data_IF_422960440071
#
_entry.id   IF_422960440071
#
_cell.length_a   1.000
_cell.length_b   1.000
_cell.length_c   1.000
_cell.angle_alpha   90.00
_cell.angle_beta   90.00
_cell.angle_gamma   90.00
#
_symmetry.space_group_name_H-M   'P 1'
#
loop_
_entity.id
_entity.type
_entity.pdbx_description
1 polymer ?
#
# COMPACT_ATOMS: atom_id res chain seq x y z
N UNK A 1 -0.37 -12.71 11.77
CA UNK A 1 0.68 -11.07 11.70
C UNK A 1 2.13 -12.12 12.10
N UNK A 2 2.18 -12.62 12.11
CA UNK A 2 3.33 -13.40 13.13
C UNK A 2 4.51 -13.32 12.48
N UNK A 3 4.81 -13.23 10.81
CA UNK A 3 5.78 -12.21 10.15
C UNK A 3 6.37 -10.95 10.67
N UNK A 4 5.36 -10.20 11.24
CA UNK A 4 6.05 -9.13 12.15
C UNK A 4 7.24 -8.95 13.08
N UNK A 5 6.70 -10.78 13.81
CA UNK A 5 7.74 -10.77 15.21
C UNK A 5 9.04 -11.12 14.05
N UNK A 6 8.81 -11.62 12.50
CA UNK A 6 10.50 -11.57 12.26
C UNK A 6 11.72 -10.54 11.98
N UNK A 7 12.48 -11.18 11.82
CA UNK A 7 13.58 -10.27 12.13
C UNK A 7 13.09 -8.78 13.00
N UNK A 8 12.68 -8.99 13.87
CA UNK A 8 12.20 -7.32 14.75
C UNK A 8 13.84 -6.49 15.17
N UNK A 9 15.09 -6.82 14.69
CA UNK A 9 16.15 -6.10 15.08
C UNK A 9 16.17 -5.76 13.73
N UNK A 10 16.40 -5.83 12.46
CA UNK A 10 16.25 -5.61 11.54
C UNK A 10 15.37 -4.00 11.32
N UNK A 11 14.17 -4.24 11.75
CA UNK A 11 13.22 -2.80 11.48
C UNK A 11 13.63 -1.92 12.91
N UNK A 12 14.37 -2.07 13.32
CA UNK A 12 14.56 -1.12 14.61
C UNK A 12 15.74 -0.89 13.96
N UNK A 13 17.30 -1.68 13.58
CA UNK A 13 17.92 -1.01 13.14
C UNK A 13 18.19 -1.28 11.78
N UNK A 14 18.49 0.11 11.06
CA UNK A 14 19.04 0.22 9.79
C UNK A 14 20.42 -0.19 9.36
N UNK A 15 21.10 -0.28 9.69
CA UNK A 15 22.89 -0.72 10.39
C UNK A 15 23.07 -2.28 9.88
N UNK A 16 21.76 -2.96 10.22
CA UNK A 16 21.43 -4.95 9.98
C UNK A 16 21.26 -5.02 8.58
N UNK A 17 20.68 -3.83 8.09
CA UNK A 17 20.57 -4.24 6.38
C UNK A 17 21.14 -3.62 5.46
N UNK A 18 22.40 -2.35 5.50
CA UNK A 18 23.43 -2.13 4.78
C UNK A 18 24.08 -1.47 5.81
N UNK A 19 25.58 -1.80 5.50
CA UNK A 19 26.66 -1.83 6.03
C UNK A 19 27.10 -0.41 6.53
N UNK A 20 27.72 -0.09 7.57
CA UNK A 20 27.92 1.70 7.71
C UNK A 20 26.79 2.41 7.37
N UNK A 21 25.53 2.16 7.61
CA UNK A 21 24.04 2.80 7.25
C UNK A 21 24.41 4.50 8.32
N UNK A 22 23.96 5.42 7.71
CA UNK A 22 24.05 6.76 8.25
C UNK A 22 22.62 7.43 8.44
N UNK A 23 22.30 7.23 7.00
CA UNK A 23 20.96 7.75 6.53
C UNK A 23 19.81 7.09 5.80
N UNK A 24 18.45 7.21 6.41
CA UNK A 24 17.39 6.55 5.60
C UNK A 24 16.56 8.10 5.11
N UNK A 25 16.61 7.60 3.83
CA UNK A 25 16.32 8.92 2.48
C UNK A 25 14.52 7.86 2.62
N UNK A 26 13.61 8.75 2.77
CA UNK A 26 12.24 8.33 2.53
C UNK A 26 11.20 8.81 1.58
N UNK A 27 11.01 8.43 0.27
CA UNK A 27 10.33 8.99 -0.41
C UNK A 27 8.64 8.34 -0.78
N UNK A 28 8.16 9.34 -0.90
CA UNK A 28 6.26 9.08 -1.56
C UNK A 28 6.35 9.24 -3.44
N UNK A 29 5.44 8.10 -3.52
CA UNK A 29 5.37 8.16 -4.93
C UNK A 29 3.54 8.11 -5.14
N UNK A 30 3.04 8.90 -5.56
CA UNK A 30 1.66 8.83 -5.62
C UNK A 30 1.19 7.78 -6.52
N UNK A 31 -0.03 7.54 -6.45
CA UNK A 31 -1.10 5.84 -6.82
C UNK A 31 -2.16 6.30 -7.26
N UNK A 32 -3.13 7.93 -6.83
CA UNK A 32 -4.11 7.82 -6.86
C UNK A 32 -4.29 7.68 -8.53
N UNK A 33 -5.27 6.96 -8.74
CA UNK A 33 -5.48 6.87 -10.70
C UNK A 33 -6.55 8.29 -10.74
N UNK A 34 -6.45 8.68 -12.38
CA UNK A 34 -7.53 9.45 -12.99
C UNK A 34 -8.92 8.98 -12.88
N UNK A 35 -9.47 7.59 -13.43
CA UNK A 35 -10.07 6.70 -13.82
C UNK A 35 -10.45 5.57 -12.55
N UNK A 36 -11.73 5.55 -12.11
CA UNK A 36 -12.44 4.60 -11.03
C UNK A 36 -12.68 3.70 -11.42
N UNK A 37 -12.71 2.64 -11.22
CA UNK A 37 -13.52 1.49 -11.62
C UNK A 37 -15.07 1.71 -11.71
N UNK A 38 -15.76 1.13 -12.50
CA UNK A 38 -17.45 1.22 -12.32
C UNK A 38 -18.15 0.89 -10.87
N UNK A 39 -19.60 1.46 -11.04
CA UNK A 39 -19.91 0.89 -9.60
C UNK A 39 -20.29 -0.78 -9.59
N UNK A 40 -20.80 -1.26 -10.89
CA UNK A 40 -21.83 -2.82 -10.81
C UNK A 40 -20.51 -3.73 -11.29
N UNK A 41 -19.71 -3.64 -10.23
CA UNK A 41 -18.40 -4.85 -9.95
C UNK A 41 -18.01 -4.99 -8.69
N UNK A 42 -17.45 -5.62 -8.76
CA UNK A 42 -16.13 -6.57 -7.45
C UNK A 42 -15.35 -4.87 -7.26
N UNK A 43 -14.78 -4.53 -6.45
CA UNK A 43 -13.67 -3.83 -5.68
C UNK A 43 -12.88 -4.19 -5.75
N UNK A 44 -11.54 -3.91 -6.29
CA UNK A 44 -10.35 -3.64 -6.22
C UNK A 44 -9.57 -2.36 -5.49
N UNK A 45 -8.72 -2.67 -4.46
CA UNK A 45 -7.70 -1.15 -4.21
C UNK A 45 -7.09 -0.66 -5.37
N UNK A 46 -7.17 0.81 -5.13
CA UNK A 46 -6.54 1.53 -6.53
C UNK A 46 -5.30 1.18 -6.75
N UNK A 47 -4.48 0.91 -5.90
CA UNK A 47 -2.82 0.55 -5.50
C UNK A 47 -2.92 -0.36 -6.52
N UNK A 48 -3.80 -1.34 -6.88
CA UNK A 48 -3.70 -2.76 -7.83
C UNK A 48 -3.86 -2.15 -8.96
N UNK A 49 -4.33 -1.21 -9.75
CA UNK A 49 -5.32 -0.98 -10.77
C UNK A 49 -3.93 -1.53 -11.75
N UNK A 50 -2.95 -1.51 -11.76
CA UNK A 50 -2.02 -1.03 -12.91
C UNK A 50 -0.91 -1.64 -12.19
N UNK A 51 0.12 -1.40 -12.92
CA UNK A 51 1.48 -2.54 -12.70
C UNK A 51 2.13 -2.44 -11.32
N UNK A 52 3.17 -3.70 -10.60
CA UNK A 52 3.20 -3.51 -9.71
C UNK A 52 4.08 -2.79 -9.18
N UNK A 53 3.98 -1.82 -7.99
CA UNK A 53 4.90 -0.83 -7.51
C UNK A 53 6.16 -1.20 -7.32
N UNK A 54 6.30 -2.23 -6.29
CA UNK A 54 7.64 -2.97 -6.74
C UNK A 54 9.00 -2.79 -7.47
N UNK A 55 8.37 -3.17 -8.59
CA UNK A 55 9.27 -3.18 -9.84
C UNK A 55 9.54 -1.61 -10.28
N UNK A 56 8.63 -0.57 -10.01
CA UNK A 56 8.66 0.77 -10.54
C UNK A 56 9.09 1.37 -9.74
N UNK A 57 9.15 1.10 -8.35
CA UNK A 57 10.02 1.87 -6.99
C UNK A 57 11.46 1.76 -7.58
N UNK A 58 11.92 0.16 -7.36
CA UNK A 58 12.90 -0.71 -7.14
C UNK A 58 13.91 0.12 -8.31
N UNK A 59 13.68 0.53 -9.75
CA UNK A 59 13.78 0.67 -10.77
C UNK A 59 14.34 2.35 -10.67
N UNK A 60 13.76 3.04 -9.69
CA UNK A 60 13.36 4.57 -9.87
C UNK A 60 14.62 5.13 -8.83
N UNK A 61 14.78 3.85 -7.54
CA UNK A 61 15.50 3.90 -6.88
C UNK A 61 16.89 3.88 -7.20
N UNK A 62 16.82 3.07 -7.75
CA UNK A 62 18.61 2.80 -8.22
C UNK A 62 19.05 3.52 -9.28
N UNK A 63 17.93 4.04 -9.95
CA UNK A 63 18.48 5.49 -10.80
C UNK A 63 18.50 6.60 -9.74
N UNK A 64 18.06 6.51 -8.48
CA UNK A 64 18.50 7.65 -7.77
C UNK A 64 19.40 7.12 -7.09
N UNK A 65 19.90 6.24 -6.56
CA UNK A 65 21.29 5.49 -6.24
C UNK A 65 22.35 6.39 -7.26
N UNK A 66 22.36 5.80 -8.53
CA UNK A 66 23.22 5.92 -9.08
C UNK A 66 23.35 7.70 -9.55
N UNK A 67 22.20 8.33 -9.35
CA UNK A 67 22.12 9.72 -9.93
C UNK A 67 23.50 10.61 -8.25
N UNK A 68 23.47 9.55 -7.03
CA UNK A 68 23.65 10.19 -6.09
C UNK A 68 25.10 10.02 -5.90
N UNK A 69 25.77 8.07 -6.49
CA UNK A 69 26.82 8.39 -6.89
C UNK A 69 27.90 8.90 -8.26
N UNK A 70 26.83 9.21 -9.32
CA UNK A 70 27.20 10.30 -9.96
C UNK A 70 27.87 10.77 -9.31
N UNK A 71 27.21 12.08 -8.73
CA UNK A 71 27.49 13.70 -8.01
C UNK A 71 28.38 13.52 -6.88
N UNK A 72 28.55 12.58 -5.82
CA UNK A 72 29.18 12.74 -4.76
C UNK A 72 30.11 11.19 -4.69
N UNK A 73 30.21 10.77 -5.42
CA UNK A 73 31.09 9.61 -5.48
C UNK A 73 30.92 8.18 -4.85
N UNK A 74 31.71 8.21 -3.88
CA UNK A 74 31.45 6.67 -3.54
C UNK A 74 30.56 6.58 -2.36
N UNK A 75 29.38 5.91 -2.80
CA UNK A 75 28.05 6.33 -1.68
C UNK A 75 27.33 4.87 -1.63
N UNK A 76 27.35 3.76 -0.60
CA UNK A 76 26.77 2.73 -0.60
C UNK A 76 25.76 2.80 -0.08
N UNK A 77 24.46 1.99 -0.77
CA UNK A 77 23.11 1.92 -0.26
C UNK A 77 22.11 0.89 -1.02
N UNK A 78 20.64 0.94 -0.15
CA UNK A 78 19.90 0.08 -0.97
C UNK A 78 18.79 0.50 -1.03
N UNK A 79 18.30 -0.07 -2.22
CA UNK A 79 16.46 0.47 -2.17
C UNK A 79 15.58 -0.76 -1.48
N UNK A 80 14.44 0.25 -0.75
CA UNK A 80 13.73 -0.80 -0.08
C UNK A 80 12.12 -0.31 0.07
N UNK A 81 11.27 -1.35 -0.72
CA UNK A 81 9.47 -1.11 -0.72
C UNK A 81 8.72 -2.30 -0.44
N UNK A 82 8.28 -2.23 0.81
CA UNK A 82 7.34 -3.07 1.41
C UNK A 82 7.71 -4.79 1.87
N UNK A 83 8.70 -5.41 1.07
CA UNK A 83 9.06 -6.73 1.32
C UNK A 83 10.15 -7.43 1.92
N UNK A 84 10.66 -5.62 2.64
CA UNK A 84 11.83 -5.91 3.28
C UNK A 84 11.50 -5.99 4.88
N UNK A 85 12.07 -6.06 5.93
CA UNK A 85 11.85 -5.81 7.42
C UNK A 85 12.52 -4.24 7.84
N UNK A 86 11.61 -3.37 6.87
CA UNK A 86 11.28 -1.92 6.87
C UNK A 86 10.54 -1.80 7.82
N UNK A 87 10.12 -0.24 8.37
CA UNK A 87 9.07 -0.13 8.83
C UNK A 87 8.09 1.07 8.04
N UNK A 88 8.55 1.43 7.13
CA UNK A 88 8.25 1.99 5.67
C UNK A 88 7.66 3.28 6.22
N UNK A 89 6.30 3.54 6.80
CA UNK A 89 5.49 4.58 7.79
C UNK A 89 6.42 5.59 8.78
N UNK A 90 6.80 4.72 9.63
CA UNK A 90 7.68 5.30 11.03
C UNK A 90 8.74 6.01 9.97
N UNK A 91 9.74 5.90 9.01
CA UNK A 91 10.23 6.38 8.67
C UNK A 91 10.02 7.35 8.23
N UNK A 92 8.95 7.50 6.71
CA UNK A 92 8.51 8.59 5.98
C UNK A 92 7.52 9.44 7.08
N UNK A 93 7.25 9.15 8.37
CA UNK A 93 6.90 10.03 9.46
C UNK A 93 7.76 10.52 10.45
N UNK A 94 9.09 10.17 10.69
CA UNK A 94 10.38 10.68 11.31
C UNK A 94 10.96 11.14 10.34
N UNK A 95 10.82 11.22 8.85
CA UNK A 95 11.64 11.99 7.93
C UNK A 95 10.55 13.13 7.58
N UNK A 96 9.59 13.80 8.48
CA UNK A 96 8.77 14.88 8.26
C UNK A 96 7.71 14.98 6.50
N UNK A 97 7.85 13.53 6.17
CA UNK A 97 6.80 13.46 4.57
C UNK A 97 5.42 13.69 5.19
N UNK A 98 5.13 13.48 6.50
CA UNK A 98 3.38 13.54 6.80
C UNK A 98 3.60 12.85 8.25
N UNK A 99 2.44 12.73 8.79
CA UNK A 99 2.22 12.14 10.22
C UNK A 99 1.52 10.80 9.98
N UNK A 100 1.09 9.59 11.18
CA UNK A 100 0.72 8.86 11.01
C UNK A 100 -0.98 9.11 11.65
N UNK A 101 -2.01 8.69 10.29
CA UNK A 101 -3.15 8.76 10.33
C UNK A 101 -4.08 8.23 11.28
N UNK A 102 -5.33 8.33 12.13
CA UNK A 102 -5.89 7.38 13.24
C UNK A 102 -6.34 5.75 12.21
N UNK A 103 -6.33 5.80 11.03
CA UNK A 103 -6.07 4.80 10.19
C UNK A 103 -5.20 4.08 9.53
N UNK A 104 -3.80 4.37 10.58
CA UNK A 104 -2.46 3.96 10.49
C UNK A 104 -1.81 4.38 9.25
N UNK A 105 -2.16 5.02 8.37
CA UNK A 105 -1.96 5.17 7.00
C UNK A 105 -0.99 6.76 7.29
N UNK A 106 0.16 6.68 6.11
CA UNK A 106 0.97 7.84 6.55
C UNK A 106 0.10 9.22 5.39
N UNK A 107 -0.21 10.34 6.12
CA UNK A 107 -0.72 11.65 5.84
C UNK A 107 0.09 12.70 5.15
N UNK A 108 -0.65 13.24 4.23
CA UNK A 108 0.41 14.66 4.34
C UNK A 108 -0.99 15.79 3.59
N UNK A 109 -0.61 16.62 4.16
CA UNK A 109 -2.06 18.07 3.75
C UNK A 109 -1.89 18.27 2.64
N UNK A 110 -1.47 18.01 1.55
CA UNK A 110 -1.26 18.15 0.02
C UNK A 110 -2.06 17.20 -0.90
N UNK A 111 -2.06 15.92 -0.37
CA UNK A 111 -2.43 14.82 -1.84
C UNK A 111 -3.07 13.48 -0.56
N UNK A 112 -3.37 13.66 0.25
CA UNK A 112 -4.37 12.86 1.35
C UNK A 112 -3.11 11.40 1.68
N UNK A 113 -3.40 10.40 1.36
CA UNK A 113 -2.53 9.10 1.51
C UNK A 113 -2.65 8.15 0.39
N UNK A 114 -2.79 8.37 -1.04
CA UNK A 114 -2.94 7.72 -2.10
C UNK A 114 -1.11 7.66 -2.37
N UNK A 115 0.04 7.28 -1.92
CA UNK A 115 1.25 6.84 -2.05
C UNK A 115 1.58 5.74 -1.83
N UNK A 116 2.65 5.42 -2.30
CA UNK A 116 3.85 4.33 -1.98
C UNK A 116 4.82 5.18 -1.33
N UNK A 117 5.36 4.22 -0.08
CA UNK A 117 6.23 4.57 0.57
C UNK A 117 7.33 3.84 0.24
N UNK A 118 8.65 4.38 -0.15
CA UNK A 118 10.33 3.50 -0.25
C UNK A 118 11.19 4.35 0.56
N UNK A 119 12.56 3.48 0.78
CA UNK A 119 13.25 3.93 1.50
C UNK A 119 14.59 3.76 0.32
N UNK A 120 15.62 4.51 0.82
CA UNK A 120 16.52 4.53 0.34
C UNK A 120 17.62 4.31 1.62
N UNK A 121 18.00 3.58 1.93
CA UNK A 121 19.32 3.77 3.55
C UNK A 121 20.76 3.22 3.09
N UNK A 122 21.41 4.44 3.07
CA UNK A 122 22.84 4.99 2.57
C UNK A 122 23.52 5.27 3.78
N UNK A 123 25.10 5.07 3.41
CA UNK A 123 26.58 5.57 4.62
C UNK A 123 26.57 6.66 4.35
N UNK A 124 25.72 7.84 3.66
CA UNK A 124 26.16 9.10 4.01
C UNK A 124 25.21 9.88 4.53
N UNK A 125 26.16 10.19 5.30
CA UNK A 125 25.37 11.40 6.59
C UNK A 125 24.71 12.70 5.81
N UNK A 126 23.48 13.17 6.20
CA UNK A 126 22.64 13.83 6.06
C UNK A 126 21.97 14.74 6.75
N UNK A 127 21.87 16.27 6.58
CA UNK A 127 20.99 16.84 7.41
C UNK A 127 19.80 16.48 7.68
N UNK A 128 19.23 15.93 8.78
CA UNK A 128 17.99 15.31 8.85
C UNK A 128 16.84 16.68 8.94
N UNK A 129 15.79 15.72 8.36
CA UNK A 129 14.69 16.79 8.32
C UNK A 129 13.48 16.07 9.95
N UNK A 130 13.03 17.05 9.91
CA UNK A 130 11.87 17.22 11.49
C UNK A 130 10.51 16.49 10.81
N UNK A 131 9.70 15.58 11.93
CA UNK A 131 8.95 14.97 12.01
C UNK A 131 7.51 16.20 11.77
N UNK A 132 6.17 15.78 10.88
CA UNK A 132 5.22 16.75 11.09
C UNK A 132 4.62 16.78 12.32
N UNK A 133 3.41 17.41 11.91
CA UNK A 133 2.54 17.60 13.27
C UNK A 133 1.22 17.17 13.20
N UNK A 134 0.89 16.12 14.04
CA UNK A 134 -0.92 15.17 14.04
C UNK A 134 -1.99 16.48 13.28
N UNK A 135 -2.40 16.33 12.19
CA UNK A 135 -3.58 16.90 11.85
C UNK A 135 -4.96 16.49 11.80
N UNK A 136 -5.39 15.17 12.17
CA UNK A 136 -6.24 14.19 12.34
C UNK A 136 -7.73 14.62 13.37
N UNK A 137 -6.87 15.81 14.54
CA UNK A 137 -8.00 16.03 15.41
C UNK A 137 -8.68 15.02 16.22
N UNK A 138 -10.25 15.45 16.15
CA UNK A 138 -10.95 14.94 16.93
C UNK A 138 -11.82 14.15 15.88
N UNK A 139 -11.48 14.12 14.56
CA UNK A 139 -12.21 13.21 13.40
C UNK A 139 -12.43 11.62 13.73
N UNK A 140 -12.99 11.16 13.55
CA UNK A 140 -13.67 9.77 13.76
C UNK A 140 -13.68 8.76 12.10
N UNK A 141 -13.59 9.47 11.32
CA UNK A 141 -14.54 8.94 9.90
C UNK A 141 -14.09 7.78 9.44
N UNK A 142 -12.65 7.26 9.58
CA UNK A 142 -11.78 6.10 9.03
C UNK A 142 -12.70 4.89 10.16
N UNK A 143 -12.81 5.04 11.19
CA UNK A 143 -13.02 4.51 12.34
C UNK A 143 -14.43 4.20 12.47
N UNK A 144 -15.67 5.22 11.90
CA UNK A 144 -16.90 4.93 11.98
C UNK A 144 -17.17 4.17 10.49
N UNK A 145 -16.32 4.73 9.47
CA UNK A 145 -16.85 3.94 8.09
C UNK A 145 -16.15 2.49 8.05
N UNK A 146 -15.53 1.77 8.67
CA UNK A 146 -14.71 0.86 8.67
C UNK A 146 -15.92 -0.40 8.72
N UNK A 147 -16.05 -1.39 7.45
CA UNK A 147 -17.01 -2.10 7.88
C UNK A 147 -16.91 -3.15 8.77
N UNK A 148 -15.48 -3.91 9.31
CA UNK A 148 -15.30 -5.02 9.83
C UNK A 148 -14.99 -4.39 11.32
N UNK A 149 -14.80 -2.75 11.59
CA UNK A 149 -14.43 -2.52 13.22
C UNK A 149 -12.75 -2.86 13.47
N UNK A 150 -12.44 -2.93 11.92
CA UNK A 150 -10.57 -2.76 12.32
C UNK A 150 -9.91 -2.18 12.41
N UNK A 151 -10.09 -1.13 12.59
CA UNK A 151 -9.68 0.32 13.38
C UNK A 151 -10.51 0.32 14.78
N UNK A 152 -9.97 -0.66 16.10
CA UNK A 152 -10.64 -0.96 17.04
C UNK A 152 -10.21 0.40 18.24
N UNK A 153 -9.24 1.48 17.98
CA UNK A 153 -8.67 2.23 18.70
C UNK A 153 -8.22 3.44 17.57
N UNK A 154 -8.12 4.93 17.89
CA UNK A 154 -7.19 5.18 17.23
C UNK A 154 -5.37 4.97 17.04
N UNK A 155 -5.25 5.02 15.59
CA UNK A 155 -4.17 4.38 15.34
C UNK A 155 -3.57 3.20 15.27
N UNK A 156 -4.94 1.79 16.30
CA UNK A 156 -4.47 0.86 16.35
C UNK A 156 -5.64 0.23 15.54
N UNK A 157 -5.01 -0.94 14.37
CA UNK A 157 -5.33 -1.61 13.45
C UNK A 157 -5.81 -2.99 13.97
N UNK A 158 -6.65 -3.71 13.68
CA UNK A 158 -6.68 -5.33 14.17
C UNK A 158 -6.90 -5.91 12.74
N UNK A 159 -5.38 -6.13 12.42
CA UNK A 159 -5.26 -7.29 11.22
C UNK A 159 -6.55 -8.17 10.59
N UNK A 160 -6.56 -8.92 11.84
CA UNK A 160 -7.60 -10.46 11.98
C UNK A 160 -8.85 -9.89 11.79
N UNK A 161 -9.34 -8.82 11.44
CA UNK A 161 -10.90 -8.14 10.97
C UNK A 161 -10.49 -7.24 9.99
N UNK A 162 -9.30 -7.00 8.83
CA UNK A 162 -9.00 -6.50 8.20
C UNK A 162 -9.32 -6.45 6.85
N UNK A 163 -10.48 -6.17 6.15
CA UNK A 163 -10.72 -6.91 4.67
C UNK A 163 -9.29 -6.93 3.64
N UNK A 164 -8.79 -6.22 4.05
CA UNK A 164 -7.26 -5.77 2.97
C UNK A 164 -6.65 -7.43 3.57
N UNK A 165 -6.38 -7.51 4.60
CA UNK A 165 -5.43 -8.34 4.97
C UNK A 165 -6.30 -9.75 4.78
N UNK A 166 -7.51 -9.40 4.70
CA UNK A 166 -8.56 -11.05 4.81
C UNK A 166 -8.54 -11.95 3.05
N UNK A 167 -8.44 -10.80 2.32
CA UNK A 167 -8.59 -11.21 0.76
C UNK A 167 -6.96 -11.12 0.24
N UNK A 168 -6.35 -10.48 0.69
CA UNK A 168 -4.56 -10.49 0.21
C UNK A 168 -3.83 -11.59 1.03
N UNK A 169 -3.90 -11.60 2.50
CA UNK A 169 -2.71 -12.09 2.92
C UNK A 169 -3.10 -13.29 3.76
N UNK A 170 -4.52 -13.83 3.86
CA UNK A 170 -4.99 -14.90 4.88
C UNK A 170 -5.24 -16.24 3.98
N UNK A 171 -4.92 -16.88 3.50
CA UNK A 171 -4.61 -18.43 3.42
C UNK A 171 -5.87 -19.15 3.23
N UNK A 172 -5.99 -19.14 4.41
CA UNK A 172 -7.62 -20.29 4.83
C UNK A 172 -8.60 -19.37 4.40
N UNK A 173 -9.88 -20.16 4.97
CA UNK A 173 -11.31 -19.23 4.89
C UNK A 173 -11.44 -17.94 5.80
N UNK A 174 -12.57 -16.98 5.06
CA UNK A 174 -12.61 -16.02 5.45
C UNK A 174 -13.75 -16.60 6.97
N UNK A 175 -14.05 -15.95 7.86
CA UNK A 175 -14.40 -16.37 9.00
C UNK A 175 -16.15 -15.69 8.69
N UNK A 176 -17.11 -16.95 9.02
CA UNK A 176 -18.34 -16.68 8.58
C UNK A 176 -18.92 -15.50 9.12
N UNK A 177 -18.36 -15.10 10.46
CA UNK A 177 -19.00 -14.01 10.94
C UNK A 177 -18.82 -12.61 10.02
N UNK A 178 -18.19 -12.79 8.98
CA UNK A 178 -17.73 -11.51 8.05
C UNK A 178 -18.38 -11.27 6.92
N UNK A 179 -19.61 -12.13 6.81
CA UNK A 179 -20.33 -12.60 5.76
C UNK A 179 -21.28 -11.02 5.52
N UNK A 180 -21.18 -10.50 4.23
CA UNK A 180 -22.16 -9.24 3.96
C UNK A 180 -20.98 -8.14 4.52
N UNK A 181 -20.13 -8.28 5.21
CA UNK A 181 -19.56 -7.27 5.67
C UNK A 181 -18.14 -6.37 4.71
N UNK A 182 -18.01 -7.37 3.70
CA UNK A 182 -17.00 -6.88 2.56
C UNK A 182 -17.33 -5.68 1.46
N UNK A 183 -19.09 -5.88 1.00
CA UNK A 183 -18.94 -4.27 -0.21
C UNK A 183 -18.28 -4.54 -0.80
N UNK A 184 -18.67 -5.49 -1.79
CA UNK A 184 -18.17 -6.48 -3.13
C UNK A 184 -16.29 -6.19 -2.94
N UNK A 185 -15.88 -6.02 -2.17
CA UNK A 185 -13.85 -5.83 -1.87
C UNK A 185 -14.29 -7.25 -2.03
N UNK A 186 -13.27 -7.51 -3.27
CA UNK A 186 -12.63 -8.65 -3.66
C UNK A 186 -10.90 -8.82 -3.85
N UNK A 187 -9.99 -7.55 -3.29
CA UNK A 187 -9.05 -7.86 -3.41
C UNK A 187 -8.44 -5.97 -2.80
N UNK A 188 -7.80 -6.08 -1.44
CA UNK A 188 -7.70 -5.03 -0.27
C UNK A 188 -8.87 -4.03 -0.26
N UNK A 189 -8.79 -3.27 0.33
CA UNK A 189 -9.93 -2.01 0.80
C UNK A 189 -9.18 -0.77 1.10
N UNK A 190 -10.14 0.03 0.16
CA UNK A 190 -9.24 1.48 0.32
C UNK A 190 -10.89 2.35 1.25
N UNK A 191 -11.81 1.75 2.34
CA UNK A 191 -12.83 2.78 2.95
C UNK A 191 -12.43 3.52 3.71
N UNK A 192 -11.36 3.21 4.45
CA UNK A 192 -10.45 3.98 5.42
C UNK A 192 -9.70 4.99 5.03
N UNK A 193 -9.38 4.82 3.63
CA UNK A 193 -8.62 6.53 2.65
C UNK A 193 -9.88 7.28 2.63
N UNK A 194 -10.58 6.22 1.60
CA UNK A 194 -11.83 7.44 0.79
C UNK A 194 -12.59 7.86 1.41
N UNK A 195 -12.88 7.55 2.92
CA UNK A 195 -13.57 8.66 3.65
C UNK A 195 -12.52 9.37 4.54
N UNK A 196 -11.30 9.39 4.04
CA UNK A 196 -10.47 10.15 5.16
C UNK A 196 -10.55 11.63 4.26
N UNK A 197 -10.79 12.68 5.30
CA UNK A 197 -11.40 14.26 4.57
C UNK A 197 -9.72 14.84 4.08
N UNK A 198 -8.58 14.40 4.34
CA UNK A 198 -7.06 15.02 3.95
C UNK A 198 -6.97 13.98 2.46
N UNK A 199 -8.12 13.31 1.94
CA UNK A 199 -7.76 12.44 0.51
C UNK A 199 -9.12 13.05 -0.14
N UNK A 200 -9.30 14.39 -0.34
CA UNK A 200 -9.89 15.33 -1.11
C UNK A 200 -9.45 15.88 -1.74
N UNK A 201 -7.80 16.26 -1.49
CA UNK A 201 -6.89 17.00 -2.04
C UNK A 201 -6.20 16.29 -3.00
N UNK A 202 -6.69 14.73 -3.16
CA UNK A 202 -6.46 13.79 -4.00
C UNK A 202 -5.88 14.08 -5.68
N UNK A 203 -4.80 13.91 -6.23
CA UNK A 203 -4.71 14.19 -7.97
C UNK A 203 -4.05 13.15 -8.08
N UNK A 204 -4.80 13.09 -9.65
CA UNK A 204 -4.06 11.69 -10.53
C UNK A 204 -2.69 11.62 -10.22
N UNK A 205 -2.08 10.39 -10.39
CA UNK A 205 -0.27 10.11 -10.23
C UNK A 205 -0.11 10.52 -12.35
N UNK A 206 1.38 10.54 -12.46
CA UNK A 206 1.53 10.95 -13.41
C UNK A 206 2.84 9.62 -13.96
N UNK A 207 2.66 9.02 -13.13
CA UNK A 207 3.20 7.44 -13.55
C UNK A 207 2.29 6.90 -14.63
N UNK A 208 2.72 6.51 -16.20
CA UNK A 208 1.69 5.48 -17.11
C UNK A 208 2.39 4.04 -16.54
N UNK A 209 2.51 3.44 -15.81
CA UNK A 209 3.27 2.27 -15.08
C UNK A 209 1.84 1.67 -14.23
N UNK A 210 1.03 2.86 -13.64
CA UNK A 210 0.16 2.56 -12.34
C UNK A 210 -1.19 2.90 -13.37
N UNK A 211 -1.02 3.43 -14.83
CA UNK A 211 -2.34 3.40 -15.56
C UNK A 211 -3.36 2.13 -15.48
N UNK A 212 -4.50 2.23 -15.18
CA UNK A 212 -5.69 0.98 -15.09
C UNK A 212 -5.39 0.01 -16.31
N UNK A 213 -5.57 -0.80 -16.19
CA UNK A 213 -5.74 -1.76 -17.50
C UNK A 213 -7.23 -1.70 -18.07
N UNK A 214 -7.07 -1.48 -19.02
CA UNK A 214 -8.75 -1.32 -19.42
C UNK A 214 -9.49 -2.53 -19.41
N UNK A 215 -8.67 -3.46 -19.64
CA UNK A 215 -9.87 -4.84 -19.39
C UNK A 215 -10.04 -4.53 -17.88
N UNK A 216 -9.60 -4.54 -16.83
CA UNK A 216 -9.70 -4.44 -15.90
C UNK A 216 -11.15 -3.56 -15.42
N UNK A 217 -10.85 -2.56 -15.83
CA UNK A 217 -12.20 -0.99 -15.90
C UNK A 217 -13.50 -1.59 -16.25
N UNK A 218 -13.46 -2.74 -17.43
CA UNK A 218 -14.89 -2.59 -17.78
C UNK A 218 -15.29 -4.15 -17.51
N UNK A 219 -14.34 -4.87 -16.34
CA UNK A 219 -15.30 -6.29 -15.59
C UNK A 219 -16.37 -5.63 -14.79
N UNK A 220 -17.36 -6.50 -15.73
CA UNK A 220 -18.77 -6.57 -14.78
C UNK A 220 -18.51 -7.45 -13.48
N UNK A 221 -19.38 -7.92 -12.77
CA UNK A 221 -19.76 -9.10 -11.45
C UNK A 221 -19.78 -10.42 -12.13
N UNK A 222 -20.43 -10.30 -13.40
CA UNK A 222 -20.26 -12.17 -14.28
C UNK A 222 -19.38 -11.84 -14.25
N UNK A 223 -18.57 -11.33 -15.22
CA UNK A 223 -17.00 -11.16 -15.66
C UNK A 223 -16.02 -11.92 -14.61
N UNK A 224 -16.15 -11.30 -13.30
CA UNK A 224 -15.35 -11.81 -12.24
C UNK A 224 -15.64 -12.90 -11.71
N UNK A 225 -17.08 -13.67 -11.61
CA UNK A 225 -17.55 -15.03 -11.43
C UNK A 225 -17.05 -16.15 -12.44
N UNK A 226 -17.07 -15.48 -13.41
CA UNK A 226 -16.64 -16.60 -14.54
C UNK A 226 -14.92 -16.62 -14.80
N UNK A 227 -14.71 -15.54 -14.43
CA UNK A 227 -13.05 -15.54 -14.79
C UNK A 227 -12.30 -16.61 -14.73
N UNK A 228 -10.98 -17.28 -15.64
CA UNK A 228 -10.70 -18.51 -16.03
C UNK A 228 -9.53 -17.59 -15.34
N UNK A 229 -8.67 -19.42 -15.20
CA UNK A 229 -6.77 -18.84 -14.21
C UNK A 229 -6.06 -18.41 -15.43
N UNK A 230 -6.96 -18.86 -17.04
CA UNK A 230 -5.82 -18.04 -17.94
C UNK A 230 -6.09 -16.58 -18.42
N UNK A 231 -7.44 -16.08 -18.43
CA UNK A 231 -7.75 -14.56 -18.08
C UNK A 231 -7.42 -14.03 -16.85
N UNK A 232 -7.13 -14.52 -15.78
CA UNK A 232 -6.82 -14.08 -14.79
C UNK A 232 -5.16 -13.57 -14.73
N UNK A 233 -3.89 -14.85 -15.34
CA UNK A 233 -2.77 -14.42 -15.89
C UNK A 233 -2.69 -13.38 -16.93
N UNK A 234 -3.50 -13.52 -17.46
CA UNK A 234 -3.35 -12.32 -18.53
C UNK A 234 -3.47 -11.24 -17.95
N UNK A 235 -4.65 -11.06 -17.54
CA UNK A 235 -5.10 -9.69 -17.07
C UNK A 235 -4.10 -8.94 -16.01
N UNK A 236 -4.12 -9.66 -15.07
CA UNK A 236 -3.30 -9.22 -13.53
C UNK A 236 -1.79 -9.82 -13.81
N UNK A 237 -1.13 -10.03 -15.18
CA UNK A 237 0.37 -10.35 -15.19
C UNK A 237 1.44 -9.43 -14.45
N UNK A 238 1.02 -8.70 -14.51
CA UNK A 238 1.96 -7.66 -13.54
C UNK A 238 1.29 -6.74 -12.79
N UNK A 239 0.47 -6.82 -12.43
CA UNK A 239 -0.67 -6.71 -11.06
C UNK A 239 -0.04 -6.85 -9.50
N UNK A 240 -0.45 -6.01 -9.21
CA UNK A 240 -0.39 -6.67 -7.11
C UNK A 240 -0.93 -7.54 -7.00
N UNK A 241 -2.25 -7.98 -7.73
CA UNK A 241 -3.66 -8.48 -7.39
C UNK A 241 -3.37 -10.17 -7.36
N UNK A 242 -1.73 -10.43 -8.45
CA UNK A 242 -1.22 -11.74 -8.17
C UNK A 242 -1.01 -12.43 -6.92
N UNK A 243 -0.43 -11.45 -5.83
CA UNK A 243 -0.21 -11.88 -4.50
C UNK A 243 -1.31 -12.60 -4.03
N UNK A 244 -2.45 -12.45 -4.10
CA UNK A 244 -3.15 -13.47 -3.63
C UNK A 244 -4.03 -14.47 -4.50
N UNK A 245 -2.96 -14.72 -5.83
CA UNK A 245 -3.35 -15.78 -6.42
C UNK A 245 -4.91 -16.25 -7.39
N UNK A 246 -4.28 -17.02 -8.78
CA UNK A 246 -6.22 -17.05 -8.71
C UNK A 246 -7.30 -17.63 -7.58
N UNK A 247 -6.74 -18.88 -6.87
CA UNK A 247 -7.21 -19.40 -6.29
C UNK A 247 -7.79 -18.53 -4.53
N UNK A 248 -6.81 -17.78 -4.42
CA UNK A 248 -7.27 -16.65 -3.61
C UNK A 248 -8.26 -15.78 -3.92
N UNK A 249 -8.28 -15.32 -5.32
CA UNK A 249 -9.57 -14.30 -5.74
C UNK A 249 -10.86 -15.05 -6.13
N UNK A 250 -10.81 -16.37 -6.31
CA UNK A 250 -11.83 -17.21 -6.28
C UNK A 250 -12.38 -17.44 -4.73
N UNK A 251 -11.78 -17.76 -3.97
CA UNK A 251 -12.33 -17.44 -2.79
C UNK A 251 -12.61 -16.66 -2.54
N UNK A 252 -12.43 -15.28 -2.61
CA UNK A 252 -12.60 -13.84 -2.30
C UNK A 252 -13.91 -13.51 -2.89
N UNK A 253 -14.29 -13.91 -3.95
CA UNK A 253 -15.71 -13.87 -4.88
C UNK A 253 -16.72 -14.69 -4.58
N UNK A 254 -16.13 -15.89 -4.70
CA UNK A 254 -17.23 -16.72 -3.09
C UNK A 254 -17.70 -16.60 -2.30
N UNK A 255 -16.82 -16.00 -1.55
CA UNK A 255 -17.34 -15.58 0.06
C UNK A 255 -18.14 -13.88 -0.27
N UNK A 256 -17.86 -13.07 -0.91
CA UNK A 256 -19.20 -12.11 -2.03
C UNK A 256 -20.34 -12.59 -2.22
N UNK A 257 -20.28 -13.54 -2.66
CA UNK A 257 -21.94 -14.50 -3.44
C UNK A 257 -22.52 -14.60 -2.20
#
# INVERSE_FOLDING_TARGET
>A
MSYMENHFDKRLNPTLLVDDAKSVVSLLLNYFPEELQNQDTYKISKYAYGQDYHFIIKEKLKEFLFSIQSTIGDVSGRAFVDSAPVLDKAWAAKSGLGWIGKNSNLLTQKVGSFYFIAELIIDLELDYDNPTTDHCGTCTACLDACPTEAIVAPYVVDGSKCISYFTIELKENIPHEMKGKFDDWAFGCDVCQDVCPWNKFSKPHNEPLFDANPQLMSMSKKDWIEITEETFKSVFKNSPLKRAKFHGIKRNLDFLK
#
